data_IF_942522726241
#
_entry.id   IF_942522726241
#
_cell.length_a   1.000
_cell.length_b   1.000
_cell.length_c   1.000
_cell.angle_alpha   90.00
_cell.angle_beta   90.00
_cell.angle_gamma   90.00
#
_symmetry.space_group_name_H-M   'P 1'
#
loop_
_entity.id
_entity.type
_entity.pdbx_description
1 polymer ?
#
# COMPACT_ATOMS: atom_id res chain seq x y z
N UNK A 1 -0.05 -0.88 -16.15
CA UNK A 1 1.47 -0.49 -16.20
C UNK A 1 1.40 0.81 -15.78
N UNK A 2 1.75 1.09 -14.41
CA UNK A 2 1.76 2.54 -14.28
C UNK A 2 3.07 3.14 -14.42
N UNK A 3 2.98 4.46 -15.18
CA UNK A 3 4.82 4.95 -15.48
C UNK A 3 4.58 6.32 -14.28
N UNK A 4 6.14 6.03 -14.39
CA UNK A 4 6.79 7.42 -12.97
C UNK A 4 7.66 8.32 -13.99
N UNK A 5 7.97 9.24 -14.31
CA UNK A 5 8.54 10.18 -14.68
C UNK A 5 9.55 10.87 -13.87
N UNK A 6 10.92 11.27 -14.15
CA UNK A 6 12.11 11.65 -13.55
C UNK A 6 13.02 12.03 -14.18
N UNK A 7 13.09 13.97 -13.87
CA UNK A 7 13.90 14.73 -14.77
C UNK A 7 15.10 14.62 -13.99
N UNK A 8 16.44 14.10 -14.60
CA UNK A 8 17.42 14.12 -14.27
C UNK A 8 18.52 15.23 -14.03
N UNK A 9 19.21 14.89 -13.40
CA UNK A 9 19.96 16.61 -13.08
C UNK A 9 21.74 16.92 -12.87
N UNK A 10 22.54 17.38 -12.60
CA UNK A 10 24.27 16.81 -12.65
C UNK A 10 24.20 16.57 -11.32
N UNK A 11 23.07 16.62 -10.28
CA UNK A 11 23.69 15.98 -9.16
C UNK A 11 23.83 14.48 -8.89
N UNK A 12 23.11 13.92 -9.83
CA UNK A 12 22.73 12.48 -10.01
C UNK A 12 23.62 11.72 -10.97
N UNK A 13 24.64 12.62 -11.23
CA UNK A 13 25.37 12.10 -12.41
C UNK A 13 26.32 10.87 -12.45
N UNK A 14 26.41 10.19 -12.88
CA UNK A 14 27.39 9.05 -12.41
C UNK A 14 26.31 7.83 -11.54
N UNK A 15 25.62 8.17 -10.85
CA UNK A 15 25.12 7.01 -10.14
C UNK A 15 24.34 6.19 -10.97
N UNK A 16 24.35 4.79 -10.01
CA UNK A 16 23.83 3.78 -10.86
C UNK A 16 22.32 4.00 -10.56
N UNK A 17 21.08 3.37 -12.01
CA UNK A 17 20.09 3.77 -11.90
C UNK A 17 19.50 3.29 -10.41
N UNK A 18 19.79 1.89 -10.10
CA UNK A 18 18.87 1.28 -8.92
C UNK A 18 19.41 2.01 -7.70
N UNK A 19 20.97 2.43 -7.02
CA UNK A 19 20.82 3.21 -6.35
C UNK A 19 19.87 4.60 -6.51
N UNK A 20 19.80 5.12 -7.61
CA UNK A 20 19.30 6.45 -7.38
C UNK A 20 18.23 6.01 -7.24
N UNK A 21 16.94 5.42 -7.80
CA UNK A 21 15.92 4.71 -7.36
C UNK A 21 16.01 4.53 -5.97
N UNK A 22 16.66 3.35 -5.44
CA UNK A 22 16.47 3.25 -3.68
C UNK A 22 17.11 4.21 -2.96
N UNK A 23 18.05 4.83 -3.03
CA UNK A 23 18.37 6.51 -2.27
C UNK A 23 17.51 7.33 -2.51
N UNK A 24 17.27 8.13 -3.64
CA UNK A 24 16.80 9.19 -4.15
C UNK A 24 15.31 9.15 -3.89
N UNK A 25 14.88 8.11 -4.77
CA UNK A 25 13.16 7.83 -5.00
C UNK A 25 12.29 6.50 -4.47
N UNK A 26 13.65 6.36 -3.32
CA UNK A 26 12.77 5.28 -2.03
C UNK A 26 12.57 4.09 -2.55
N UNK A 27 12.15 3.53 -3.47
CA UNK A 27 12.26 2.12 -4.08
C UNK A 27 12.60 1.43 -3.24
N UNK A 28 11.73 -0.24 -2.89
CA UNK A 28 12.41 -0.72 -1.93
C UNK A 28 13.11 -1.90 -3.36
N UNK A 29 13.90 -2.71 -2.54
CA UNK A 29 14.15 -4.15 -3.48
C UNK A 29 13.34 -4.93 -3.70
N UNK A 30 12.57 -4.78 -3.43
CA UNK A 30 11.02 -5.40 -4.09
C UNK A 30 10.27 -5.17 -5.13
N UNK A 31 10.17 -3.98 -4.98
CA UNK A 31 9.56 -3.05 -5.93
C UNK A 31 10.41 -2.89 -7.45
N UNK A 32 11.67 -3.22 -7.47
CA UNK A 32 12.98 -2.38 -8.42
C UNK A 32 12.63 -4.04 -8.90
N UNK A 33 12.36 -5.10 -8.24
CA UNK A 33 12.40 -6.64 -9.57
C UNK A 33 11.21 -6.86 -10.35
N UNK A 34 10.11 -5.65 -10.26
CA UNK A 34 8.79 -5.78 -10.71
C UNK A 34 8.70 -4.66 -11.75
N UNK A 35 9.96 -3.63 -11.78
CA UNK A 35 10.01 -2.42 -12.78
C UNK A 35 10.70 -2.33 -14.17
N UNK A 36 10.46 -1.85 -15.00
CA UNK A 36 11.03 -1.54 -16.47
C UNK A 36 11.62 -0.13 -16.39
N UNK A 37 12.80 0.06 -16.58
CA UNK A 37 13.14 1.34 -16.73
C UNK A 37 13.66 1.94 -18.07
N UNK A 38 13.54 3.33 -18.74
CA UNK A 38 13.81 3.68 -19.58
C UNK A 38 14.54 4.88 -19.70
N UNK A 39 15.80 5.27 -19.47
CA UNK A 39 16.35 6.28 -20.26
C UNK A 39 16.30 6.65 -21.79
N UNK A 40 15.47 8.45 -21.68
CA UNK A 40 15.64 8.92 -23.23
C UNK A 40 15.09 8.14 -23.41
N UNK A 41 13.94 7.68 -23.44
CA UNK A 41 13.42 6.48 -24.26
C UNK A 41 14.11 5.31 -24.60
N UNK A 42 14.90 4.68 -24.29
CA UNK A 42 15.64 3.69 -24.48
C UNK A 42 15.60 2.55 -23.37
N UNK A 43 15.06 1.35 -23.19
CA UNK A 43 15.27 0.31 -22.12
C UNK A 43 16.40 0.17 -21.72
N UNK A 44 16.27 0.60 -20.35
CA UNK A 44 18.16 0.24 -19.64
C UNK A 44 18.16 -0.96 -18.14
N UNK A 45 19.06 -1.35 -18.21
CA UNK A 45 19.43 -1.73 -17.30
C UNK A 45 19.59 -1.11 -15.60
N UNK A 46 19.38 -1.35 -14.43
CA UNK A 46 19.50 -1.08 -13.62
C UNK A 46 21.14 -0.72 -12.70
N UNK A 47 21.80 -1.24 -13.60
CA UNK A 47 22.84 -1.03 -13.35
C UNK A 47 23.98 -0.02 -14.18
N UNK A 48 23.21 0.45 -15.21
CA UNK A 48 23.41 1.54 -16.00
C UNK A 48 23.76 2.82 -15.07
N UNK A 49 24.41 3.48 -15.38
CA UNK A 49 24.86 4.81 -14.87
C UNK A 49 24.33 5.90 -15.51
N UNK A 50 23.60 6.90 -14.66
CA UNK A 50 22.42 8.25 -14.93
C UNK A 50 23.65 9.02 -15.71
N UNK A 51 22.73 9.78 -17.17
CA UNK A 51 23.68 11.10 -17.59
C UNK A 51 22.98 12.31 -16.95
N UNK A 52 24.02 13.15 -17.31
CA UNK A 52 23.75 14.94 -15.80
C UNK A 52 22.84 15.28 -16.76
N UNK A 53 21.96 14.69 -17.30
CA UNK A 53 20.24 15.82 -17.79
C UNK A 53 19.32 14.37 -18.84
N UNK A 54 18.58 14.74 -18.67
CA UNK A 54 17.36 13.71 -19.73
C UNK A 54 16.34 13.32 -19.13
N UNK A 55 15.79 12.39 -19.10
CA UNK A 55 14.41 11.66 -18.44
C UNK A 55 14.11 10.33 -17.80
N UNK A 56 14.38 9.90 -17.18
CA UNK A 56 14.00 8.57 -16.53
C UNK A 56 12.50 8.19 -16.10
N UNK A 57 12.23 7.16 -17.07
CA UNK A 57 10.87 6.71 -16.86
C UNK A 57 10.85 5.09 -16.81
N UNK A 58 10.55 5.21 -15.30
CA UNK A 58 10.42 3.69 -14.54
C UNK A 58 8.69 3.22 -14.85
N UNK A 59 8.63 2.30 -15.46
CA UNK A 59 6.88 1.29 -15.78
C UNK A 59 7.29 0.23 -14.62
N UNK A 60 6.29 -0.01 -13.90
CA UNK A 60 5.51 -0.67 -13.07
C UNK A 60 4.93 -1.83 -13.56
N UNK A 61 5.18 -2.70 -13.69
CA UNK A 61 4.62 -4.23 -14.45
C UNK A 61 3.15 -4.54 -13.08
N UNK A 62 2.33 -4.34 -13.44
CA UNK A 62 1.15 -3.93 -12.46
C UNK A 62 0.68 -6.17 -12.59
N UNK A 63 0.75 -6.41 -11.33
CA UNK A 63 0.81 -8.06 -10.93
C UNK A 63 -0.40 -8.05 -10.74
N UNK A 64 -1.41 -9.24 -11.64
CA UNK A 64 -2.88 -9.59 -11.53
C UNK A 64 -2.42 -10.21 -9.98
N UNK A 65 -4.22 -10.57 -9.64
CA UNK A 65 -4.27 -10.79 -8.03
C UNK A 65 -4.81 -12.14 -8.41
N UNK A 66 -5.34 -12.80 -7.48
CA UNK A 66 -5.62 -14.44 -7.16
C UNK A 66 -6.96 -13.98 -6.52
N UNK A 67 -6.89 -12.52 -5.90
CA UNK A 67 -8.30 -11.84 -5.08
C UNK A 67 -9.64 -11.94 -6.24
N UNK A 68 -10.62 -12.55 -5.79
CA UNK A 68 -11.79 -12.51 -6.89
C UNK A 68 -12.29 -11.39 -6.78
N UNK A 69 -13.02 -10.46 -7.74
CA UNK A 69 -13.61 -9.09 -7.63
C UNK A 69 -14.99 -9.42 -7.60
N UNK A 70 -16.06 -8.65 -6.08
CA UNK A 70 -17.00 -9.13 -5.62
C UNK A 70 -17.39 -7.89 -5.43
N UNK A 71 -18.49 -7.75 -5.64
CA UNK A 71 -19.25 -6.43 -5.31
C UNK A 71 -19.49 -6.13 -3.75
N UNK A 72 -18.58 -4.95 -2.69
CA UNK A 72 -18.83 -4.72 -1.47
C UNK A 72 -18.86 -3.43 -1.92
N UNK A 73 -20.20 -2.55 -0.76
CA UNK A 73 -19.95 -1.39 -0.76
C UNK A 73 -18.79 -0.82 -0.13
N UNK A 74 -18.38 0.33 -0.68
CA UNK A 74 -16.93 0.60 -0.23
C UNK A 74 -17.38 2.38 0.31
N UNK A 75 -17.30 2.69 1.54
CA UNK A 75 -17.27 4.03 1.74
C UNK A 75 -16.02 4.91 1.18
N UNK A 76 -15.85 5.23 0.35
CA UNK A 76 -14.81 5.86 0.24
C UNK A 76 -14.14 7.36 1.08
N UNK A 77 -13.47 7.45 1.53
CA UNK A 77 -13.37 9.40 2.33
C UNK A 77 -12.29 9.69 1.68
N UNK A 78 -11.49 9.16 0.62
CA UNK A 78 -10.23 9.80 0.05
C UNK A 78 -9.86 9.13 -1.61
N UNK A 79 -9.64 9.91 -2.47
CA UNK A 79 -8.32 8.77 -3.81
C UNK A 79 -8.04 9.66 -4.30
N UNK A 80 -6.60 9.54 -4.81
CA UNK A 80 -5.89 9.84 -5.62
C UNK A 80 -5.53 9.01 -6.58
N UNK A 81 -3.87 9.25 -7.47
CA UNK A 81 -3.47 8.59 -8.12
C UNK A 81 -3.14 7.53 -7.13
N UNK A 82 -2.34 7.61 -6.32
CA UNK A 82 -1.40 6.99 -5.16
C UNK A 82 -2.42 6.25 -3.82
N UNK A 83 -3.25 6.63 -3.74
CA UNK A 83 -3.84 6.36 -3.02
C UNK A 83 -5.46 5.87 -2.51
N UNK A 84 -6.07 5.16 -1.81
CA UNK A 84 -7.27 4.69 -1.66
C UNK A 84 -7.62 4.25 -0.06
N UNK A 85 -8.83 5.74 0.19
CA UNK A 85 -9.21 5.56 2.23
C UNK A 85 -10.35 5.30 1.78
N UNK A 86 -10.52 4.50 2.79
CA UNK A 86 -12.11 3.35 3.02
C UNK A 86 -12.08 3.64 4.40
N UNK A 87 -13.21 3.97 5.25
CA UNK A 87 -14.15 3.84 5.69
C UNK A 87 -14.39 2.22 5.92
N UNK A 88 -13.77 1.16 6.42
CA UNK A 88 -14.25 0.13 6.78
C UNK A 88 -15.64 0.02 7.48
N UNK A 89 -16.69 -1.17 7.05
CA UNK A 89 -17.75 -0.97 8.19
C UNK A 89 -17.42 -2.18 8.69
N UNK A 90 -18.23 -2.32 10.06
CA UNK A 90 -17.89 -3.21 10.84
C UNK A 90 -18.29 -4.89 10.33
N UNK A 91 -17.90 -5.91 10.96
CA UNK A 91 -18.29 -7.24 10.57
C UNK A 91 -17.83 -7.86 8.85
N UNK A 92 -16.88 -6.93 8.50
CA UNK A 92 -16.41 -7.11 7.07
C UNK A 92 -14.77 -7.37 7.44
N UNK A 93 -13.85 -8.74 6.58
CA UNK A 93 -12.50 -9.11 7.10
C UNK A 93 -11.78 -8.00 6.00
N UNK A 94 -10.92 -8.05 6.56
CA UNK A 94 -9.78 -6.99 5.62
C UNK A 94 -9.28 -7.62 4.57
N UNK A 95 -8.98 -9.43 4.86
CA UNK A 95 -8.23 -10.18 3.68
C UNK A 95 -9.26 -11.50 3.15
N UNK A 96 -8.78 -12.18 2.50
CA UNK A 96 -9.75 -13.69 2.56
C UNK A 96 -8.47 -14.67 3.65
N UNK A 97 -9.63 -15.78 4.53
CA UNK A 97 -8.58 -16.13 5.12
C UNK A 97 -8.61 -17.43 4.35
N UNK A 98 -8.02 -18.50 5.10
CA UNK A 98 -8.13 -19.66 4.65
C UNK A 98 -8.98 -20.41 5.18
N UNK A 99 -10.15 -19.94 6.33
CA UNK A 99 -11.50 -20.54 6.95
C UNK A 99 -12.86 -19.64 6.06
N UNK A 100 -12.37 -18.24 5.66
CA UNK A 100 -13.25 -17.63 5.40
C UNK A 100 -12.77 -16.67 3.97
N UNK A 101 -12.83 -17.01 2.77
CA UNK A 101 -12.40 -16.40 1.62
C UNK A 101 -13.24 -15.55 0.56
N UNK A 102 -14.87 -15.78 1.18
CA UNK A 102 -15.84 -15.17 0.08
C UNK A 102 -16.12 -13.68 -0.25
N UNK A 103 -15.75 -13.00 0.67
CA UNK A 103 -16.47 -11.62 1.54
C UNK A 103 -15.69 -10.93 2.49
N UNK A 104 -14.41 -10.27 1.72
CA UNK A 104 -13.60 -9.24 2.00
C UNK A 104 -13.35 -7.68 1.68
N UNK A 105 -13.29 -6.85 2.02
CA UNK A 105 -12.30 -5.63 2.13
C UNK A 105 -11.75 -5.62 0.44
N UNK A 106 -11.14 -6.62 0.42
CA UNK A 106 -9.89 -6.61 -0.69
C UNK A 106 -11.06 -7.13 -1.88
N UNK A 107 -12.13 -8.25 -2.22
CA UNK A 107 -12.79 -8.87 -2.89
C UNK A 107 -13.56 -7.51 -3.07
N UNK A 108 -13.55 -6.27 -2.49
CA UNK A 108 -14.34 -5.39 -2.86
C UNK A 108 -13.58 -3.80 -3.64
N UNK A 109 -12.29 -3.92 -2.89
CA UNK A 109 -11.53 -3.19 -3.76
C UNK A 109 -10.85 -3.87 -4.81
N UNK A 110 -10.70 -5.25 -5.38
CA UNK A 110 -10.24 -5.37 -6.69
C UNK A 110 -11.68 -5.17 -7.82
N UNK A 111 -12.58 -5.35 -7.27
CA UNK A 111 -13.97 -5.23 -8.18
C UNK A 111 -14.13 -3.62 -8.44
N UNK A 112 -13.99 -2.71 -7.42
CA UNK A 112 -13.89 -1.40 -7.90
C UNK A 112 -12.51 -1.10 -8.80
N UNK A 113 -11.66 -1.15 -8.56
CA UNK A 113 -10.72 -1.11 -9.52
C UNK A 113 -10.55 -1.21 -10.89
N UNK A 114 -11.15 -2.67 -11.22
CA UNK A 114 -11.84 -3.71 -12.40
C UNK A 114 -12.70 -2.43 -12.78
N UNK A 115 -13.96 -1.87 -11.87
CA UNK A 115 -14.87 -1.47 -12.83
C UNK A 115 -14.49 -0.18 -12.79
N UNK A 116 -13.69 0.51 -12.39
CA UNK A 116 -12.95 2.53 -12.70
C UNK A 116 -11.96 2.13 -13.20
N UNK A 117 -11.39 1.17 -13.39
CA UNK A 117 -9.82 1.70 -14.28
C UNK A 117 -9.64 0.08 -15.11
N UNK A 118 -10.36 -0.77 -15.49
CA UNK A 118 -10.71 -1.62 -16.23
C UNK A 118 -9.89 -3.03 -16.19
N UNK A 119 -9.20 -3.10 -14.73
CA UNK A 119 -7.85 -3.85 -14.83
C UNK A 119 -8.57 -4.77 -12.84
N UNK A 120 -8.15 -5.95 -12.90
CA UNK A 120 -8.00 -6.19 -11.42
C UNK A 120 -6.23 -6.13 -11.18
N UNK A 121 -6.41 -5.27 -9.91
CA UNK A 121 -5.00 -4.79 -9.73
C UNK A 121 -4.94 -5.79 -7.83
N UNK A 122 -3.86 -5.77 -7.82
CA UNK A 122 -3.10 -6.30 -6.28
C UNK A 122 -4.05 -5.31 -5.16
N UNK A 123 -4.73 -5.06 -4.40
CA UNK A 123 -5.34 -4.70 -3.29
C UNK A 123 -3.87 -4.18 -2.11
N UNK A 124 -3.10 -3.39 -2.33
CA UNK A 124 -2.06 -3.17 -1.06
C UNK A 124 -2.41 -2.54 0.34
N UNK A 125 -3.10 -3.32 1.27
CA UNK A 125 -3.18 -2.44 2.45
C UNK A 125 -2.28 -1.76 3.26
N UNK A 126 -2.29 -0.94 3.62
CA UNK A 126 -1.20 -0.25 4.49
C UNK A 126 -1.26 -0.69 5.75
N UNK A 127 -2.27 -0.90 6.21
CA UNK A 127 -2.63 -1.25 7.12
C UNK A 127 -4.21 -2.25 7.20
N UNK A 128 -4.58 -2.74 8.54
CA UNK A 128 -5.69 -3.48 8.72
C UNK A 128 -6.51 -3.54 10.02
N UNK A 129 -7.60 -3.78 10.03
CA UNK A 129 -8.36 -3.45 11.15
C UNK A 129 -9.36 -4.70 10.75
N UNK A 130 -9.40 -5.58 12.43
CA UNK A 130 -10.32 -6.74 12.39
C UNK A 130 -11.65 -6.78 11.81
N UNK A 131 -12.18 -7.58 11.93
CA UNK A 131 -13.76 -7.92 11.29
C UNK A 131 -14.45 -6.98 11.99
N UNK A 132 -14.90 -6.96 13.29
CA UNK A 132 -15.74 -6.12 13.79
C UNK A 132 -15.49 -4.84 14.33
N UNK A 133 -13.86 -4.29 14.08
CA UNK A 133 -13.43 -3.19 14.23
C UNK A 133 -13.95 -2.07 12.66
N UNK A 134 -14.72 -1.10 12.85
CA UNK A 134 -14.89 -0.15 11.81
C UNK A 134 -13.66 0.98 12.03
N UNK A 135 -13.33 1.93 10.44
CA UNK A 135 -12.52 2.98 10.44
C UNK A 135 -12.02 2.80 9.11
N UNK A 136 -10.96 3.95 9.20
CA UNK A 136 -9.98 4.00 8.02
C UNK A 136 -9.35 3.50 7.82
N UNK A 137 -9.41 2.39 6.58
CA UNK A 137 -7.97 1.62 6.07
C UNK A 137 -7.46 2.29 4.90
N UNK A 138 -6.20 2.42 4.66
CA UNK A 138 -5.57 2.68 3.14
C UNK A 138 -5.00 2.40 2.26
N UNK A 139 -5.76 2.04 1.17
CA UNK A 139 -4.78 0.98 0.38
C UNK A 139 -4.21 2.26 -0.62
N UNK A 140 -3.00 1.42 -1.00
CA UNK A 140 -1.86 2.19 -1.97
C UNK A 140 -2.52 1.19 -3.28
N UNK A 141 -2.48 1.88 -4.29
CA UNK A 141 -2.75 2.00 -5.76
C UNK A 141 -1.34 1.26 -6.63
N UNK A 142 -0.26 1.24 -5.76
CA UNK A 142 1.13 1.05 -6.10
C UNK A 142 1.71 0.60 -5.68
N UNK A 143 3.36 -0.33 -5.73
CA UNK A 143 4.10 -0.83 -4.78
C UNK A 143 5.42 -0.03 -4.54
N UNK A 144 5.34 1.03 -4.93
CA UNK A 144 6.30 2.16 -4.71
C UNK A 144 5.22 3.23 -3.51
N UNK A 145 4.06 3.68 -3.86
CA UNK A 145 3.20 3.85 -2.75
C UNK A 145 3.41 3.42 -0.98
N UNK A 146 2.95 2.59 -1.45
CA UNK A 146 3.14 1.22 -0.34
C UNK A 146 4.37 1.16 0.36
N UNK A 147 5.60 1.07 -0.46
CA UNK A 147 7.30 1.41 0.16
C UNK A 147 7.40 2.71 0.44
N UNK A 148 7.11 4.09 -0.04
CA UNK A 148 7.07 5.48 0.72
C UNK A 148 6.53 5.10 1.62
N UNK A 149 4.98 5.31 2.07
CA UNK A 149 4.13 5.07 3.68
C UNK A 149 5.11 4.12 4.41
N UNK A 150 5.40 3.27 3.64
CA UNK A 150 6.37 2.08 4.49
C UNK A 150 7.69 2.57 5.75
N UNK A 151 8.20 3.62 4.61
CA UNK A 151 9.36 4.05 5.30
C UNK A 151 9.36 5.41 5.43
N UNK A 152 8.45 6.44 4.83
CA UNK A 152 8.56 7.37 5.15
C UNK A 152 7.56 8.27 5.88
N UNK A 153 6.27 7.39 6.50
CA UNK A 153 4.98 8.10 7.34
C UNK A 153 5.02 7.91 8.68
N UNK A 154 4.48 8.58 9.38
CA UNK A 154 4.26 8.27 10.75
C UNK A 154 2.83 8.55 11.02
N UNK A 155 2.01 7.51 11.16
CA UNK A 155 0.93 7.79 11.27
C UNK A 155 0.49 7.64 13.42
N UNK A 156 -0.25 8.89 13.07
CA UNK A 156 -0.78 8.48 14.37
C UNK A 156 -1.99 7.65 14.43
N UNK A 157 -2.47 6.47 15.06
CA UNK A 157 -3.53 5.52 15.40
C UNK A 157 -4.63 6.01 16.32
N UNK A 158 -5.60 6.51 16.21
CA UNK A 158 -6.60 6.70 17.38
C UNK A 158 -7.64 5.95 17.27
N UNK A 159 -8.47 5.24 18.04
CA UNK A 159 -9.42 4.13 18.02
C UNK A 159 -10.24 4.70 19.21
N UNK A 160 -11.84 4.36 19.10
CA UNK A 160 -12.86 5.16 19.91
C UNK A 160 -13.28 3.49 20.26
N UNK A 161 -13.15 3.59 21.58
CA UNK A 161 -13.94 1.83 22.31
C UNK A 161 -14.78 2.00 23.39
N UNK A 162 -15.81 1.63 23.50
CA UNK A 162 -16.53 0.99 24.57
C UNK A 162 -15.94 -0.22 25.17
N UNK A 163 -15.89 0.58 26.62
CA UNK A 163 -15.57 -0.34 27.74
C UNK A 163 -16.82 -0.68 29.06
N UNK A 164 -16.78 -1.47 29.49
CA UNK A 164 -17.47 -2.07 30.44
C UNK A 164 -17.33 -1.89 31.76
N UNK A 165 -16.61 -0.93 32.30
CA UNK A 165 -15.83 0.28 33.51
C UNK A 165 -15.12 1.33 33.18
N UNK A 166 -16.02 1.97 33.93
CA UNK A 166 -15.30 3.88 34.46
C UNK A 166 -14.07 3.86 34.81
N UNK A 167 -13.15 3.92 33.95
CA UNK A 167 -11.63 4.69 34.39
C UNK A 167 -11.91 5.65 35.64
N UNK A 168 -10.75 5.49 37.07
CA UNK A 168 -10.61 6.16 37.99
C UNK A 168 -9.72 7.44 37.86
N UNK A 169 -9.00 7.33 36.62
CA UNK A 169 -8.09 8.46 35.94
C UNK A 169 -8.83 9.01 34.35
N UNK A 170 -8.43 9.94 33.76
CA UNK A 170 -8.81 10.56 32.73
C UNK A 170 -7.47 10.07 31.79
N UNK A 171 -6.42 9.34 31.73
CA UNK A 171 -5.70 9.11 31.06
C UNK A 171 -4.90 7.80 31.62
N UNK A 172 -4.84 7.07 30.91
CA UNK A 172 -4.09 5.50 31.31
C UNK A 172 -3.18 5.34 30.60
N UNK A 173 -1.89 4.67 30.66
CA UNK A 173 -0.70 4.34 29.58
C UNK A 173 -0.40 2.98 30.30
N UNK A 174 -1.04 1.95 29.26
CA UNK A 174 -0.52 0.38 29.65
C UNK A 174 0.64 -0.02 29.00
N UNK A 175 1.91 -0.30 29.50
CA UNK A 175 2.80 -0.96 28.57
C UNK A 175 3.64 -2.46 28.84
N UNK A 176 1.93 -3.41 28.95
CA UNK A 176 2.79 -4.87 29.09
C UNK A 176 1.97 -5.42 27.66
N UNK A 177 3.33 -6.41 28.03
CA UNK A 177 3.34 -7.47 26.94
C UNK A 177 1.84 -8.18 26.92
N UNK A 178 1.18 -8.37 25.23
CA UNK A 178 0.29 -9.08 25.22
C UNK A 178 0.51 -10.79 24.78
N UNK A 179 0.00 -11.28 25.60
CA UNK A 179 0.21 -12.92 25.24
C UNK A 179 -1.02 -13.52 24.41
N UNK A 180 -0.38 -14.79 23.73
CA UNK A 180 -1.73 -15.49 23.25
C UNK A 180 -2.25 -16.58 24.56
N UNK A 181 -3.32 -16.36 24.77
CA UNK A 181 -3.58 -17.33 26.02
C UNK A 181 -3.99 -18.69 24.95
N UNK A 182 -3.60 -19.66 25.35
CA UNK A 182 -2.70 -21.18 24.48
C UNK A 182 -4.54 -21.68 24.02
N UNK A 183 -5.56 -21.66 24.86
CA UNK A 183 -6.50 -22.72 25.19
C UNK A 183 -8.30 -21.72 24.65
N UNK A 184 -7.98 -20.54 23.94
CA UNK A 184 -9.25 -19.79 23.48
C UNK A 184 -8.97 -19.23 21.92
N UNK A 185 -8.81 -19.98 20.62
CA UNK A 185 -9.17 -19.59 19.59
C UNK A 185 -10.14 -19.82 18.89
#
# INVERSE_FOLDING_TARGET
DKMKTFKLTKETQRMKIGEYLKEIQNYSSRSMRQIKVYLNGKEVKLTKKLPSGGVLRVIEKEKGTNIEPIYVPLDIVYEDDDLLIINKQPFLLTHPTFKKADFTLANGVVYYFKEKYGKEQVPRFYNRLDMNTSGLIIVTKTAFAQAYLQNHSQFEKKYLAIVDRNFDKEEIIVEKPIYRDGDNL
#
